data_IF_602096974947
#
_entry.id   IF_602096974947
#
_cell.length_a   1.000
_cell.length_b   1.000
_cell.length_c   1.000
_cell.angle_alpha   90.00
_cell.angle_beta   90.00
_cell.angle_gamma   90.00
#
_symmetry.space_group_name_H-M   'P 1'
#
loop_
_entity.id
_entity.type
_entity.pdbx_description
1 polymer ?
#
# COMPACT_ATOMS: atom_id res chain seq x y z
N UNK A 1 -56.57 42.28 48.80
CA UNK A 1 -55.80 41.67 47.82
C UNK A 1 -55.88 40.65 47.24
N UNK A 2 -57.35 40.26 45.87
CA UNK A 2 -57.81 39.36 45.82
C UNK A 2 -56.74 38.83 44.85
N UNK A 3 -56.57 37.75 44.63
CA UNK A 3 -55.46 37.02 44.33
C UNK A 3 -56.29 36.31 42.79
N UNK A 4 -56.46 36.63 41.17
CA UNK A 4 -57.41 36.54 40.72
C UNK A 4 -56.95 34.85 39.89
N UNK A 5 -56.79 33.96 40.86
CA UNK A 5 -56.60 32.68 40.02
C UNK A 5 -57.35 32.18 38.45
N UNK A 6 -56.66 32.94 37.86
CA UNK A 6 -56.94 31.91 36.23
C UNK A 6 -57.67 31.09 35.88
N UNK A 7 -58.61 31.15 35.05
CA UNK A 7 -58.92 29.84 34.95
C UNK A 7 -57.91 28.79 34.48
N UNK A 8 -58.55 27.45 35.17
CA UNK A 8 -57.18 26.80 34.79
C UNK A 8 -57.83 25.83 33.37
N UNK A 9 -56.53 25.46 32.85
CA UNK A 9 -57.04 24.82 31.52
C UNK A 9 -57.43 23.65 31.17
N UNK A 10 -58.36 23.87 30.21
CA UNK A 10 -58.89 22.61 30.24
C UNK A 10 -58.81 21.39 29.06
N UNK A 11 -59.34 20.23 29.45
CA UNK A 11 -58.82 19.23 28.78
C UNK A 11 -58.85 19.13 27.43
N UNK A 12 -59.90 19.63 26.49
CA UNK A 12 -59.54 20.14 25.12
C UNK A 12 -58.39 21.03 25.14
N UNK A 13 -57.95 22.08 25.60
CA UNK A 13 -56.71 22.90 25.02
C UNK A 13 -55.57 22.00 25.30
N UNK A 14 -55.24 21.35 26.78
CA UNK A 14 -54.37 20.53 26.63
C UNK A 14 -54.16 19.85 25.67
N UNK A 15 -55.23 19.32 24.86
CA UNK A 15 -55.32 17.72 24.24
C UNK A 15 -54.87 18.63 22.59
N UNK A 16 -55.58 20.03 22.36
CA UNK A 16 -54.80 20.57 21.30
C UNK A 16 -53.29 21.11 21.25
N UNK A 17 -52.83 21.01 22.47
CA UNK A 17 -51.54 21.95 22.21
C UNK A 17 -50.24 20.75 22.51
N UNK A 18 -50.81 19.33 23.08
CA UNK A 18 -50.24 18.24 22.60
C UNK A 18 -49.98 17.50 21.30
N UNK A 19 -51.19 17.72 20.70
CA UNK A 19 -51.10 17.48 18.68
C UNK A 19 -50.21 18.28 18.14
N UNK A 20 -50.19 19.72 18.52
CA UNK A 20 -49.35 21.11 18.07
C UNK A 20 -47.98 20.64 18.04
N UNK A 21 -47.85 20.62 18.77
CA UNK A 21 -46.38 20.00 19.45
C UNK A 21 -45.71 18.69 18.76
N UNK A 22 -46.72 17.72 18.68
CA UNK A 22 -46.33 16.46 18.03
C UNK A 22 -45.82 16.55 16.62
N UNK A 23 -46.91 17.48 15.68
CA UNK A 23 -46.66 18.25 14.40
C UNK A 23 -45.05 19.02 14.64
N UNK A 24 -45.65 19.99 15.08
CA UNK A 24 -43.69 20.84 15.32
C UNK A 24 -42.79 19.60 15.61
N UNK A 25 -42.39 18.81 16.07
CA UNK A 25 -41.45 17.70 16.54
C UNK A 25 -41.52 16.58 15.13
N UNK A 26 -42.27 16.65 14.18
CA UNK A 26 -42.32 16.07 13.34
C UNK A 26 -41.42 16.72 12.26
N UNK A 27 -42.37 17.81 12.07
CA UNK A 27 -41.71 18.84 11.14
C UNK A 27 -39.74 19.06 11.50
N UNK A 28 -39.87 19.37 12.95
CA UNK A 28 -38.40 19.60 12.74
C UNK A 28 -37.58 18.45 12.15
N UNK A 29 -38.12 17.32 12.72
CA UNK A 29 -37.37 16.34 12.10
C UNK A 29 -37.24 16.40 11.08
N UNK A 30 -38.32 16.24 10.24
CA UNK A 30 -37.81 16.25 8.66
C UNK A 30 -36.98 17.47 7.98
N UNK A 31 -37.38 18.38 8.20
CA UNK A 31 -36.41 19.65 8.00
C UNK A 31 -34.82 19.17 8.51
N UNK A 32 -34.15 18.79 9.80
CA UNK A 32 -33.09 18.06 10.57
C UNK A 32 -32.10 17.22 9.99
N UNK A 33 -33.00 15.97 8.90
CA UNK A 33 -32.64 14.80 8.65
C UNK A 33 -31.84 14.34 9.64
N UNK A 34 -31.91 14.09 10.76
CA UNK A 34 -31.16 13.76 11.77
C UNK A 34 -29.84 12.46 11.01
N UNK A 35 -30.78 11.54 10.29
CA UNK A 35 -30.07 10.49 9.82
C UNK A 35 -29.21 10.44 8.76
N UNK A 36 -29.72 12.04 7.74
CA UNK A 36 -28.31 12.28 6.89
C UNK A 36 -27.67 13.19 7.61
N UNK A 37 -27.79 14.01 8.43
CA UNK A 37 -26.54 14.20 8.94
C UNK A 37 -25.65 13.80 9.59
N UNK A 38 -26.34 12.39 10.34
CA UNK A 38 -25.41 11.82 11.00
C UNK A 38 -24.30 10.57 9.80
N UNK A 39 -24.98 10.03 8.47
CA UNK A 39 -24.52 9.54 7.82
C UNK A 39 -23.25 10.52 6.77
N UNK A 40 -23.89 11.56 6.41
CA UNK A 40 -22.78 12.74 6.48
C UNK A 40 -21.52 12.73 7.42
N UNK A 41 -21.31 12.94 8.60
CA UNK A 41 -20.58 12.96 9.62
C UNK A 41 -19.06 11.86 9.67
N UNK A 42 -20.30 10.50 8.99
CA UNK A 42 -19.33 9.19 9.44
C UNK A 42 -18.94 9.23 7.88
N UNK A 43 -19.40 9.85 6.51
CA UNK A 43 -18.43 9.89 5.64
C UNK A 43 -17.32 10.97 5.67
N UNK A 44 -17.20 11.68 6.48
CA UNK A 44 -16.18 12.93 6.53
C UNK A 44 -15.67 12.43 7.34
N UNK A 45 -15.67 11.33 8.24
CA UNK A 45 -14.60 10.91 9.38
C UNK A 45 -13.94 9.60 8.75
N UNK A 46 -14.69 9.00 7.99
CA UNK A 46 -13.89 8.05 6.84
C UNK A 46 -13.11 8.84 5.38
N UNK A 47 -13.17 9.76 5.34
CA UNK A 47 -12.54 10.65 4.37
C UNK A 47 -11.74 11.58 4.85
N UNK A 48 -11.52 11.63 5.87
CA UNK A 48 -10.61 12.36 7.09
C UNK A 48 -9.52 11.03 7.48
N UNK A 49 -10.15 10.07 7.73
CA UNK A 49 -9.56 8.70 7.90
C UNK A 49 -8.39 7.98 7.17
N UNK A 50 -9.19 8.35 5.63
CA UNK A 50 -8.69 7.96 4.11
C UNK A 50 -7.22 8.37 4.13
N UNK A 51 -7.84 10.31 3.98
CA UNK A 51 -6.75 10.75 4.18
C UNK A 51 -5.10 10.94 5.19
N UNK A 52 -5.83 11.00 6.46
CA UNK A 52 -4.79 10.23 7.19
C UNK A 52 -3.89 9.85 6.59
N UNK A 53 -4.20 8.26 6.33
CA UNK A 53 -3.57 7.60 5.53
C UNK A 53 -2.59 7.82 4.69
N UNK A 54 -3.15 7.80 3.58
CA UNK A 54 -2.29 8.81 2.12
C UNK A 54 -1.56 9.54 2.60
N UNK A 55 -1.69 10.32 3.59
CA UNK A 55 -0.13 11.72 3.84
C UNK A 55 0.39 10.14 4.83
N UNK A 56 0.36 9.39 5.84
CA UNK A 56 1.43 8.55 6.16
C UNK A 56 1.98 8.00 4.78
N UNK A 57 1.18 6.96 3.95
CA UNK A 57 1.99 6.39 3.02
C UNK A 57 3.31 7.63 2.41
N UNK A 58 2.63 8.36 2.16
CA UNK A 58 3.28 9.62 1.21
C UNK A 58 4.60 9.91 2.39
N UNK A 59 4.66 10.01 3.05
CA UNK A 59 5.33 10.97 4.37
C UNK A 59 7.16 10.20 3.93
N UNK A 60 6.48 8.59 4.11
CA UNK A 60 8.05 7.95 4.07
C UNK A 60 8.64 7.28 3.16
N UNK A 61 7.42 7.27 1.65
CA UNK A 61 8.14 7.11 0.31
C UNK A 61 9.07 7.58 -0.23
N UNK A 62 10.59 6.70 -0.24
CA UNK A 62 11.75 7.27 -0.98
C UNK A 62 12.04 6.54 -2.41
N UNK A 63 10.81 5.92 -3.20
CA UNK A 63 11.18 5.88 -4.42
C UNK A 63 9.60 5.21 -4.97
N UNK A 64 9.10 5.49 -5.68
CA UNK A 64 8.05 5.53 -6.48
C UNK A 64 7.91 5.10 -8.06
N UNK A 65 7.83 3.96 -8.60
CA UNK A 65 8.00 3.54 -9.98
C UNK A 65 6.36 3.27 -10.27
N UNK A 66 5.88 3.96 -11.33
CA UNK A 66 4.53 3.58 -11.35
C UNK A 66 4.49 2.91 -12.93
N UNK A 67 5.81 3.27 -13.48
CA UNK A 67 5.73 2.82 -15.12
C UNK A 67 4.80 3.40 -16.09
N UNK A 68 4.45 4.35 -15.59
CA UNK A 68 3.48 5.38 -16.37
C UNK A 68 4.24 5.80 -17.90
N UNK A 69 4.20 4.95 -18.62
CA UNK A 69 5.22 5.95 -20.08
C UNK A 69 6.84 5.76 -19.89
N UNK A 70 7.35 6.09 -18.81
CA UNK A 70 8.45 6.41 -18.34
C UNK A 70 8.94 5.30 -16.53
N UNK A 71 10.18 5.33 -16.80
CA UNK A 71 10.47 4.58 -15.35
C UNK A 71 10.92 6.36 -14.16
N UNK A 72 10.40 7.05 -14.37
CA UNK A 72 10.91 8.07 -13.07
C UNK A 72 10.10 7.86 -11.99
N UNK A 73 10.89 8.56 -11.17
CA UNK A 73 10.66 8.37 -9.53
C UNK A 73 9.61 9.62 -9.13
N UNK A 74 8.41 9.32 -9.20
CA UNK A 74 7.42 10.08 -8.49
C UNK A 74 7.11 10.57 -6.52
N UNK A 75 7.98 9.56 -5.91
CA UNK A 75 8.05 10.24 -4.63
C UNK A 75 8.79 11.36 -4.01
N UNK A 76 9.67 12.20 -4.98
CA UNK A 76 9.87 13.30 -4.82
C UNK A 76 11.68 13.45 -3.99
N UNK A 77 11.99 12.23 -4.34
CA UNK A 77 13.70 11.74 -4.22
C UNK A 77 14.50 12.10 -5.35
N UNK A 78 14.12 12.02 -6.59
CA UNK A 78 14.54 12.00 -7.73
C UNK A 78 15.20 10.71 -7.77
N UNK A 79 15.32 9.75 -7.98
CA UNK A 79 15.70 8.21 -7.92
C UNK A 79 15.20 7.62 -9.42
N UNK A 80 15.54 8.07 -10.39
CA UNK A 80 14.56 8.22 -11.65
C UNK A 80 15.07 6.91 -12.19
N UNK A 81 14.55 5.93 -12.51
CA UNK A 81 15.23 4.75 -13.21
C UNK A 81 15.50 5.22 -14.67
N UNK A 82 16.64 4.32 -15.15
CA UNK A 82 17.29 4.73 -16.49
C UNK A 82 16.14 4.44 -17.88
N UNK A 83 15.82 3.62 -18.07
CA UNK A 83 14.40 3.24 -19.02
C UNK A 83 13.55 1.60 -18.49
N UNK A 84 12.56 1.52 -19.25
CA UNK A 84 11.68 0.20 -18.64
C UNK A 84 12.03 -0.16 -20.16
N UNK A 85 12.24 -1.11 -20.29
CA UNK A 85 12.71 -2.41 -21.52
C UNK A 85 11.32 -2.15 -22.55
N UNK A 86 10.32 -2.71 -22.25
CA UNK A 86 9.22 -2.34 -23.24
C UNK A 86 7.63 -2.22 -21.85
N UNK A 87 6.79 -0.85 -22.54
CA UNK A 87 5.55 -0.85 -21.85
C UNK A 87 4.72 -1.58 -21.80
N UNK A 88 3.74 -2.08 -20.82
CA UNK A 88 2.58 -3.07 -21.64
C UNK A 88 1.60 -2.53 -20.64
N UNK A 89 0.29 -3.02 -20.65
CA UNK A 89 -0.64 -2.86 -20.07
C UNK A 89 -0.55 -3.27 -18.90
N UNK A 90 -1.19 -2.41 -17.37
CA UNK A 90 -0.78 -3.14 -16.47
C UNK A 90 -1.95 -3.91 -15.53
N UNK A 91 -2.26 -3.93 -14.32
CA UNK A 91 -3.22 -4.99 -13.67
C UNK A 91 -4.61 -4.52 -13.75
N UNK A 92 -4.55 -3.23 -14.26
CA UNK A 92 -5.77 -2.75 -14.24
C UNK A 92 -6.13 -2.44 -15.73
N UNK A 93 -5.61 -2.51 -16.25
CA UNK A 93 -5.22 -3.14 -17.76
C UNK A 93 -5.46 -1.47 -18.59
N UNK A 94 -4.78 -0.70 -17.64
CA UNK A 94 -4.57 0.94 -18.69
C UNK A 94 -3.05 0.50 -19.14
N UNK A 95 -3.22 1.07 -20.57
CA UNK A 95 -2.08 1.12 -21.47
C UNK A 95 -0.82 1.75 -21.41
N UNK A 96 0.42 0.71 -21.25
CA UNK A 96 1.68 1.78 -21.10
C UNK A 96 2.08 1.65 -19.48
N UNK A 97 1.68 1.21 -18.51
CA UNK A 97 1.74 1.48 -17.00
C UNK A 97 2.49 0.06 -16.20
N UNK A 98 2.55 -1.04 -16.87
CA UNK A 98 3.76 -2.05 -16.43
C UNK A 98 4.77 -2.12 -17.39
N UNK A 99 5.98 -2.36 -16.56
CA UNK A 99 7.13 -3.02 -17.28
C UNK A 99 7.62 -4.09 -17.48
N UNK A 100 7.58 -4.76 -18.77
CA UNK A 100 8.13 -6.20 -18.90
C UNK A 100 9.32 -6.17 -19.32
N UNK A 101 10.21 -7.36 -18.75
CA UNK A 101 11.15 -7.79 -18.77
C UNK A 101 11.12 -9.25 -19.10
N UNK A 102 12.21 -10.02 -19.84
CA UNK A 102 12.52 -11.00 -20.21
C UNK A 102 13.05 -12.21 -19.77
N UNK A 103 13.38 -11.98 -18.46
CA UNK A 103 14.16 -13.04 -18.05
C UNK A 103 15.25 -13.44 -18.34
N UNK A 104 16.32 -12.44 -18.88
CA UNK A 104 17.64 -12.66 -19.63
C UNK A 104 18.74 -11.68 -19.23
N UNK A 105 17.99 -10.50 -19.84
CA UNK A 105 18.72 -9.05 -19.84
C UNK A 105 18.10 -7.85 -19.17
N UNK A 106 17.03 -7.82 -19.05
CA UNK A 106 16.23 -6.45 -18.86
C UNK A 106 16.31 -6.68 -17.35
N UNK A 107 16.18 -4.94 -17.09
CA UNK A 107 16.42 -4.56 -15.44
C UNK A 107 16.40 -2.91 -16.02
N UNK A 108 15.91 -2.21 -14.63
CA UNK A 108 15.66 -0.64 -14.52
C UNK A 108 16.97 -0.80 -13.52
N UNK A 109 17.75 0.20 -14.15
CA UNK A 109 18.88 0.87 -13.42
C UNK A 109 18.47 2.37 -12.76
N UNK A 110 18.05 2.44 -11.29
CA UNK A 110 17.77 3.04 -10.24
C UNK A 110 18.71 3.90 -10.30
N UNK A 111 19.74 3.65 -10.46
CA UNK A 111 20.82 4.58 -8.75
C UNK A 111 21.15 4.08 -7.85
N UNK A 112 22.22 5.39 -7.08
CA UNK A 112 22.79 4.76 -5.64
C UNK A 112 21.85 6.07 -5.08
N UNK A 113 20.93 6.52 -5.24
CA UNK A 113 20.52 8.27 -4.46
C UNK A 113 20.57 7.68 -2.69
N UNK A 114 21.03 8.47 -2.04
CA UNK A 114 21.20 7.92 -0.48
C UNK A 114 19.89 7.65 0.69
N UNK A 115 19.00 8.20 -0.25
CA UNK A 115 17.51 7.62 0.64
C UNK A 115 16.42 6.45 -0.09
N UNK A 116 18.15 5.83 -0.81
CA UNK A 116 17.65 4.42 -1.02
C UNK A 116 18.28 3.46 0.12
N UNK A 117 19.15 3.92 0.97
CA UNK A 117 19.79 3.39 1.89
C UNK A 117 18.94 3.43 3.32
N UNK A 118 17.67 2.39 2.83
CA UNK A 118 16.87 2.49 3.86
C UNK A 118 17.06 1.13 4.99
N UNK A 119 16.82 1.40 6.01
CA UNK A 119 16.84 0.54 6.98
C UNK A 119 18.10 0.84 8.08
N UNK A 120 18.60 1.34 7.68
CA UNK A 120 20.55 1.44 8.10
C UNK A 120 20.29 2.52 9.79
N UNK A 121 19.05 2.98 9.56
CA UNK A 121 18.64 3.64 10.73
C UNK A 121 17.32 3.76 10.99
N UNK A 122 16.73 3.39 12.66
CA UNK A 122 15.59 3.21 13.19
C UNK A 122 15.42 1.54 12.17
N UNK A 123 16.09 0.73 11.54
CA UNK A 123 15.69 -0.53 11.53
C UNK A 123 14.57 -0.82 10.73
N UNK A 124 13.57 -0.19 9.89
CA UNK A 124 12.56 0.10 9.50
C UNK A 124 12.54 0.04 7.42
N UNK A 125 11.34 -1.12 7.20
CA UNK A 125 11.87 -0.46 6.05
C UNK A 125 10.23 -1.31 5.10
N UNK A 126 9.74 -0.82 4.17
CA UNK A 126 8.87 -1.61 3.22
C UNK A 126 9.29 -1.11 1.73
N UNK A 127 8.64 -2.69 1.21
CA UNK A 127 8.61 -3.04 -0.20
C UNK A 127 7.78 -3.24 -0.54
N UNK A 128 7.30 -2.56 -2.15
CA UNK A 128 5.62 -3.05 -2.41
C UNK A 128 6.15 -3.36 -4.68
N UNK A 129 5.38 -4.18 -4.26
CA UNK A 129 5.44 -4.21 -6.12
C UNK A 129 3.95 -5.39 -6.51
N UNK A 130 3.62 -4.81 -7.69
CA UNK A 130 2.48 -5.20 -8.66
C UNK A 130 3.72 -6.34 -9.52
N UNK A 131 3.63 -7.93 -9.18
CA UNK A 131 3.87 -8.30 -10.29
C UNK A 131 3.81 -9.68 -11.35
N UNK A 132 3.77 -9.88 -12.44
CA UNK A 132 2.73 -10.83 -13.07
C UNK A 132 4.05 -11.69 -13.52
N UNK A 133 4.21 -13.38 -13.08
CA UNK A 133 5.32 -14.03 -14.12
C UNK A 133 4.26 -14.71 -14.83
N UNK A 134 5.41 -14.81 -16.38
CA UNK A 134 5.63 -15.55 -17.45
C UNK A 134 5.89 -16.79 -17.02
N UNK A 135 6.89 -16.88 -17.01
CA UNK A 135 7.58 -17.97 -15.76
C UNK A 135 8.05 -17.96 -14.56
N UNK A 136 7.22 -19.07 -13.94
CA UNK A 136 7.46 -19.31 -12.70
C UNK A 136 8.89 -20.17 -12.43
N UNK A 137 9.99 -19.25 -11.92
CA UNK A 137 11.72 -19.67 -11.43
C UNK A 137 11.70 -18.60 -10.67
N UNK A 138 13.29 -18.86 -10.06
CA UNK A 138 13.83 -17.66 -9.14
C UNK A 138 13.64 -16.65 -10.13
N UNK A 139 13.35 -15.20 -9.01
CA UNK A 139 13.53 -14.35 -10.07
C UNK A 139 13.03 -12.69 -9.01
N UNK A 140 14.13 -12.02 -9.12
CA UNK A 140 14.72 -10.68 -8.23
C UNK A 140 13.41 -9.54 -8.84
N UNK A 141 12.85 -8.99 -7.76
CA UNK A 141 11.54 -7.71 -8.29
C UNK A 141 12.51 -6.86 -8.11
N UNK A 142 13.23 -6.51 -6.96
CA UNK A 142 14.19 -5.25 -6.20
C UNK A 142 15.06 -5.65 -5.50
N UNK A 143 16.36 -5.09 -6.10
CA UNK A 143 17.52 -5.61 -5.16
C UNK A 143 18.44 -4.49 -5.25
N UNK A 144 18.63 -3.89 -4.10
CA UNK A 144 20.18 -3.17 -4.02
C UNK A 144 21.24 -4.14 -3.91
N UNK A 145 21.98 -4.81 -4.51
CA UNK A 145 22.95 -5.53 -4.18
C UNK A 145 23.85 -5.24 -2.82
N UNK A 146 23.93 -6.20 -1.90
CA UNK A 146 25.00 -6.17 -1.04
C UNK A 146 24.28 -5.50 0.25
N UNK A 147 22.75 -5.08 0.09
CA UNK A 147 22.04 -4.41 1.07
C UNK A 147 21.09 -4.98 1.17
N UNK A 148 19.70 -4.87 0.24
CA UNK A 148 18.39 -5.69 0.56
C UNK A 148 18.42 -6.12 -0.86
N UNK A 149 16.91 -6.91 -0.56
CA UNK A 149 16.59 -7.76 -2.08
C UNK A 149 15.47 -8.41 -1.59
N UNK A 150 14.45 -8.30 -2.57
CA UNK A 150 13.01 -8.59 -2.43
C UNK A 150 12.66 -9.85 -4.10
N UNK A 151 12.99 -10.92 -3.50
CA UNK A 151 12.52 -11.82 -4.68
C UNK A 151 11.42 -13.02 -4.52
N UNK A 152 11.18 -13.93 -5.53
CA UNK A 152 10.46 -15.11 -5.88
C UNK A 152 11.87 -15.89 -5.65
N UNK A 153 11.51 -16.94 -4.79
CA UNK A 153 12.16 -18.23 -5.19
C UNK A 153 11.08 -19.40 -5.33
N UNK A 154 12.07 -20.18 -6.25
CA UNK A 154 11.48 -21.57 -6.74
C UNK A 154 9.98 -20.88 -7.36
N UNK A 155 9.18 -21.67 -6.83
CA UNK A 155 7.71 -21.32 -7.06
C UNK A 155 6.79 -21.53 -6.11
N UNK A 156 7.02 -21.31 -4.57
CA UNK A 156 6.40 -21.18 -3.43
C UNK A 156 6.57 -19.93 -2.65
N UNK A 157 8.01 -19.74 -2.69
CA UNK A 157 8.28 -18.62 -1.47
C UNK A 157 8.54 -17.41 -2.02
N UNK A 158 7.90 -16.31 -1.21
CA UNK A 158 8.64 -15.13 -1.72
C UNK A 158 9.37 -14.87 -0.40
N UNK A 159 10.69 -13.82 -0.76
CA UNK A 159 11.89 -13.52 0.02
C UNK A 159 12.27 -12.37 0.41
N UNK A 160 11.88 -11.66 1.81
CA UNK A 160 12.67 -10.10 2.07
C UNK A 160 14.34 -10.46 2.65
N UNK A 161 15.20 -10.08 1.76
CA UNK A 161 16.46 -10.24 2.53
C UNK A 161 17.87 -9.07 2.68
N UNK A 162 18.38 -8.89 3.97
CA UNK A 162 19.27 -8.30 3.50
C UNK A 162 20.65 -8.51 3.98
N UNK A 163 21.55 -7.40 4.36
CA UNK A 163 22.68 -7.58 4.51
C UNK A 163 22.56 -7.19 5.88
N UNK A 164 23.27 -7.31 7.18
CA UNK A 164 23.65 -6.96 8.37
C UNK A 164 24.49 -6.28 8.81
N UNK A 165 24.54 -5.57 9.53
CA UNK A 165 25.96 -4.55 9.56
C UNK A 165 27.11 -5.44 9.78
N UNK A 166 27.65 -6.59 10.32
CA UNK A 166 28.38 -7.98 10.46
C UNK A 166 28.67 -8.40 9.17
N UNK A 167 27.53 -8.27 8.09
CA UNK A 167 27.76 -8.93 6.58
C UNK A 167 26.73 -10.45 6.73
N UNK A 168 25.97 -10.27 7.61
CA UNK A 168 25.34 -11.73 7.79
C UNK A 168 24.75 -11.54 6.72
N UNK A 169 23.81 -12.30 6.03
CA UNK A 169 22.15 -12.47 5.45
C UNK A 169 21.55 -12.88 6.29
N UNK A 170 20.57 -11.83 6.71
CA UNK A 170 19.30 -12.09 7.85
C UNK A 170 17.99 -12.26 6.42
N UNK A 171 16.86 -13.09 6.52
CA UNK A 171 15.86 -13.75 5.96
C UNK A 171 14.52 -13.64 6.77
N UNK A 172 13.21 -13.13 6.03
CA UNK A 172 12.09 -13.19 6.10
C UNK A 172 11.77 -14.31 4.98
N UNK A 173 10.75 -15.22 5.59
CA UNK A 173 10.39 -16.13 4.46
C UNK A 173 8.65 -16.13 4.41
N UNK A 174 8.46 -16.52 3.66
CA UNK A 174 6.77 -16.61 3.56
C UNK A 174 6.88 -17.83 3.36
N UNK A 175 5.07 -18.16 3.82
CA UNK A 175 4.09 -19.78 3.01
C UNK A 175 3.17 -18.95 2.19
N UNK A 176 3.84 -18.53 1.13
CA UNK A 176 2.58 -18.00 0.28
C UNK A 176 1.95 -19.45 -0.55
N UNK A 177 1.70 -20.05 -0.31
CA UNK A 177 1.44 -21.36 -1.38
C UNK A 177 2.32 -21.11 -2.76
N UNK A 178 1.26 -22.26 -3.58
CA UNK A 178 1.99 -22.11 -4.71
C UNK A 178 2.02 -20.76 -5.57
N UNK A 179 2.80 -20.24 -6.44
CA UNK A 179 2.90 -19.13 -7.64
C UNK A 179 2.42 -19.79 -8.51
N UNK A 180 1.73 -19.11 -9.24
CA UNK A 180 1.23 -19.82 -10.87
C UNK A 180 1.75 -18.47 -11.64
N UNK A 181 2.25 -18.48 -12.96
CA UNK A 181 2.38 -18.03 -13.74
C UNK A 181 1.06 -17.42 -14.96
N UNK A 182 0.94 -16.40 -14.93
CA UNK A 182 -0.31 -15.62 -15.52
C UNK A 182 -1.11 -15.02 -15.27
N UNK A 183 -0.75 -14.26 -14.18
CA UNK A 183 -1.96 -13.65 -12.77
C UNK A 183 -1.08 -12.53 -11.92
N UNK A 184 -1.54 -11.64 -12.00
CA UNK A 184 -0.98 -10.20 -11.19
C UNK A 184 -1.07 -10.72 -9.40
N UNK A 185 0.29 -10.37 -8.81
CA UNK A 185 0.29 -10.65 -7.60
C UNK A 185 0.64 -9.21 -7.10
N UNK A 186 0.05 -8.73 -5.96
CA UNK A 186 0.38 -8.01 -4.90
C UNK A 186 1.27 -8.41 -3.99
N UNK A 187 2.58 -8.02 -4.00
CA UNK A 187 3.44 -8.71 -3.01
C UNK A 187 3.97 -7.02 -2.07
N UNK A 188 4.39 -7.23 -0.64
CA UNK A 188 4.89 -6.29 -0.07
C UNK A 188 5.64 -7.35 1.21
N UNK A 189 6.95 -6.68 1.44
CA UNK A 189 7.50 -7.02 2.40
C UNK A 189 7.80 -5.98 3.36
N UNK A 190 7.43 -6.10 4.66
CA UNK A 190 7.85 -5.23 5.55
C UNK A 190 9.02 -5.63 6.80
N UNK A 191 9.66 -4.74 7.44
CA UNK A 191 10.37 -4.58 8.42
C UNK A 191 10.22 -3.62 9.66
N UNK A 192 9.68 -4.20 10.46
CA UNK A 192 9.24 -3.34 11.72
C UNK A 192 11.00 -2.79 13.00
N UNK A 193 11.97 -3.20 12.42
CA UNK A 193 13.38 -3.27 13.68
C UNK A 193 12.81 -4.15 14.35
N UNK A 194 11.47 -5.29 14.83
CA UNK A 194 11.23 -6.15 15.48
C UNK A 194 11.34 -7.90 14.87
N UNK A 195 9.97 -7.30 13.82
CA UNK A 195 9.53 -8.49 13.10
C UNK A 195 9.34 -8.04 11.66
N UNK A 196 9.63 -9.44 10.88
CA UNK A 196 9.58 -8.71 9.39
C UNK A 196 8.40 -9.48 8.77
N UNK A 197 7.88 -9.11 7.77
CA UNK A 197 6.56 -9.67 7.34
C UNK A 197 6.28 -9.53 5.88
N UNK A 198 5.82 -10.67 5.38
CA UNK A 198 5.21 -10.72 4.02
C UNK A 198 4.15 -10.62 3.53
N UNK A 199 3.18 -10.00 2.75
CA UNK A 199 1.99 -10.25 1.97
C UNK A 199 2.08 -10.39 0.82
N UNK A 200 1.25 -10.76 0.10
CA UNK A 200 0.23 -11.95 -0.94
C UNK A 200 -1.08 -11.38 -0.85
N UNK A 201 -1.03 -10.34 -2.00
CA UNK A 201 -2.43 -9.88 -2.18
C UNK A 201 -3.51 -9.69 -1.07
N UNK A 202 -2.61 -8.82 -0.19
CA UNK A 202 -2.99 -7.72 1.27
C UNK A 202 -3.09 -8.98 2.09
N UNK A 203 -3.01 -10.13 2.18
CA UNK A 203 -3.15 -11.50 2.93
C UNK A 203 -1.68 -11.90 3.96
N UNK A 204 -1.36 -11.33 5.29
CA UNK A 204 -0.42 -11.81 5.86
C UNK A 204 0.54 -13.33 5.44
N UNK A 205 1.25 -13.62 4.78
CA UNK A 205 1.68 -14.96 3.81
C UNK A 205 3.24 -15.23 4.89
N UNK A 206 3.66 -14.67 6.01
CA UNK A 206 4.80 -14.42 7.07
C UNK A 206 4.99 -16.11 7.29
N UNK A 207 6.01 -16.63 7.22
CA UNK A 207 6.36 -17.79 7.74
C UNK A 207 7.04 -17.93 8.55
N UNK A 208 8.22 -17.26 8.78
CA UNK A 208 9.55 -17.44 9.68
C UNK A 208 9.88 -15.86 9.63
N UNK A 209 10.92 -15.17 10.34
CA UNK A 209 11.92 -14.31 9.92
C UNK A 209 13.20 -14.99 11.25
N UNK A 210 14.34 -14.82 10.61
CA UNK A 210 15.57 -14.76 11.15
C UNK A 210 15.24 -13.70 12.45
N UNK A 211 16.88 -13.59 13.08
CA UNK A 211 16.91 -11.91 14.21
C UNK A 211 17.26 -10.76 12.83
N UNK A 212 16.21 -10.42 13.33
CA UNK A 212 16.40 -8.58 12.41
C UNK A 212 17.43 -7.90 13.31
N UNK A 213 17.88 -7.09 12.40
CA UNK A 213 19.21 -6.34 12.37
C UNK A 213 19.22 -5.25 11.87
N UNK A 214 19.68 -4.24 12.11
CA UNK A 214 20.22 -3.08 10.98
C UNK A 214 20.61 -3.66 9.52
N UNK A 215 20.15 -2.67 8.42
CA UNK A 215 20.92 -3.10 7.16
C UNK A 215 21.94 -2.44 7.18
N UNK A 216 23.14 -3.06 6.41
CA UNK A 216 24.19 -2.04 6.36
C UNK A 216 23.78 -1.41 4.39
N UNK A 217 24.79 -0.21 4.55
CA UNK A 217 24.95 0.37 3.38
C UNK A 217 25.49 -0.21 2.56
N UNK A 218 25.46 0.17 1.27
CA UNK A 218 26.61 -0.06 0.25
C UNK A 218 26.16 1.04 -0.99
N UNK A 219 27.26 0.91 -1.83
CA UNK A 219 27.05 2.02 -3.51
C UNK A 219 26.77 1.77 -4.15
N UNK A 220 26.29 0.19 -4.00
CA UNK A 220 25.54 -0.52 -4.96
C UNK A 220 24.24 -0.08 -5.78
N UNK A 221 24.06 0.46 -6.98
CA UNK A 221 22.46 0.54 -7.84
C UNK A 221 21.80 -0.24 -6.92
N UNK A 222 20.35 0.69 -6.72
CA UNK A 222 18.99 -0.32 -6.73
C UNK A 222 19.10 -0.70 -8.38
N UNK A 223 18.30 -1.48 -8.65
CA UNK A 223 18.05 -2.64 -9.86
C UNK A 223 16.71 -3.31 -9.59
N UNK A 224 15.71 -2.75 -10.36
CA UNK A 224 14.48 -3.25 -10.55
C UNK A 224 14.71 -4.58 -11.64
N UNK A 225 14.08 -5.80 -11.86
CA UNK A 225 14.11 -6.39 -12.10
C UNK A 225 15.54 -7.70 -12.40
N UNK A 226 16.44 -7.73 -11.69
CA UNK A 226 17.69 -8.35 -11.53
C UNK A 226 18.42 -8.22 -10.39
N UNK A 227 19.16 -9.00 -10.05
CA UNK A 227 19.88 -8.89 -8.52
C UNK A 227 20.97 -7.95 -8.87
N UNK A 228 21.73 -8.38 -9.91
CA UNK A 228 23.07 -7.56 -10.09
C UNK A 228 23.25 -6.89 -11.69
N UNK A 229 22.81 -7.00 -12.66
CA UNK A 229 22.33 -6.97 -13.96
C UNK A 229 23.25 -7.89 -14.32
N UNK A 230 23.65 -9.18 -14.07
CA UNK A 230 24.19 -10.13 -14.72
C UNK A 230 23.50 -11.79 -14.33
N UNK A 231 22.82 -11.93 -13.15
CA UNK A 231 21.49 -12.65 -12.65
C UNK A 231 20.49 -12.76 -12.42
N UNK A 232 19.57 -13.67 -12.08
CA UNK A 232 18.52 -13.75 -11.80
C UNK A 232 17.34 -12.63 -12.22
N UNK A 233 17.48 -12.40 -13.41
CA UNK A 233 16.49 -11.53 -14.17
C UNK A 233 14.90 -12.07 -14.04
N UNK A 234 14.47 -11.31 -13.50
CA UNK A 234 12.57 -11.14 -13.80
C UNK A 234 12.16 -11.56 -15.11
N UNK A 235 10.97 -12.76 -15.15
CA UNK A 235 10.59 -12.46 -16.55
C UNK A 235 9.05 -12.80 -16.20
N UNK A 236 8.46 -11.50 -16.68
CA UNK A 236 7.50 -10.95 -16.81
C UNK A 236 7.16 -9.50 -16.44
N UNK A 237 6.55 -9.47 -16.02
CA UNK A 237 5.72 -7.75 -15.80
C UNK A 237 5.93 -7.32 -14.26
N UNK A 238 6.23 -6.23 -14.26
CA UNK A 238 6.03 -5.23 -12.66
C UNK A 238 5.90 -3.94 -12.87
N UNK A 239 4.63 -3.52 -12.02
CA UNK A 239 3.76 -2.24 -12.01
C UNK A 239 4.34 -1.71 -10.72
N UNK A 240 3.96 -0.59 -10.25
CA UNK A 240 3.84 0.41 -9.10
C UNK A 240 4.82 -0.29 -7.98
N UNK A 241 6.14 -0.04 -8.20
CA UNK A 241 7.17 -0.36 -6.93
C UNK A 241 7.37 0.86 -6.36
N UNK A 242 7.51 0.35 -4.81
CA UNK A 242 7.42 1.52 -4.02
C UNK A 242 8.39 0.92 -2.57
N UNK A 243 8.91 1.74 -2.63
CA UNK A 243 10.03 1.59 -1.20
C UNK A 243 9.60 2.81 -0.33
N UNK A 244 9.84 2.25 1.24
CA UNK A 244 9.56 3.03 2.01
C UNK A 244 10.72 2.88 2.95
N UNK A 245 10.89 4.34 3.16
CA UNK A 245 12.21 4.60 4.93
C UNK A 245 11.06 3.67 6.06
N UNK A 246 10.01 2.86 6.26
CA UNK A 246 9.26 2.95 7.93
C UNK A 246 8.54 1.63 7.41
N UNK A 247 7.86 1.02 8.04
CA UNK A 247 7.39 -0.25 8.30
C UNK A 247 5.93 -0.10 7.86
N UNK A 248 4.88 -0.28 6.80
CA UNK A 248 3.73 0.16 6.86
C UNK A 248 2.57 -1.34 7.69
N UNK A 249 1.79 -0.41 7.87
CA UNK A 249 0.92 -1.25 8.88
C UNK A 249 0.25 -2.17 8.40
N UNK A 250 -0.51 -3.31 8.68
CA UNK A 250 -1.24 -4.29 7.62
C UNK A 250 -1.87 -4.12 7.16
N UNK A 251 -2.85 -2.64 7.67
CA UNK A 251 -4.11 -2.01 6.96
C UNK A 251 -3.54 -0.92 5.80
N UNK A 252 -2.75 -0.58 5.89
CA UNK A 252 -1.74 0.28 4.59
C UNK A 252 -1.84 -0.49 3.93
N UNK A 253 -1.15 -1.60 3.88
CA UNK A 253 -0.53 -2.70 3.05
C UNK A 253 -2.18 -3.39 2.39
N UNK A 254 -2.94 -3.48 3.23
CA UNK A 254 -4.51 -3.73 2.48
C UNK A 254 -4.70 -2.74 1.60
N UNK A 255 -4.35 -1.51 2.02
CA UNK A 255 -5.11 -0.26 1.05
C UNK A 255 -4.76 -0.10 -0.22
N UNK A 256 -3.39 -0.21 0.21
CA UNK A 256 -2.43 -0.50 -1.13
C UNK A 256 -2.77 -1.37 -1.99
N UNK A 257 -3.21 -2.50 -1.98
CA UNK A 257 -3.70 -3.65 -2.39
C UNK A 257 -5.00 -3.56 -3.28
N UNK A 258 -5.87 -2.69 -2.29
CA UNK A 258 -7.74 -2.66 -2.50
C UNK A 258 -7.55 -1.16 -3.43
N UNK A 259 -6.28 -0.66 -3.59
CA UNK A 259 -6.41 0.50 -4.29
C UNK A 259 -5.82 0.05 -5.95
N UNK A 260 -4.78 -1.50 -6.20
CA UNK A 260 -4.32 -1.74 -7.20
C UNK A 260 -5.24 -2.76 -7.96
N UNK A 261 -6.23 -3.09 -7.16
CA UNK A 261 -7.93 -3.53 -8.07
C UNK A 261 -8.29 -2.53 -8.51
N UNK A 262 -8.76 -3.55 -10.45
CA UNK A 262 -9.57 -2.98 -11.04
C UNK A 262 -10.96 -2.49 -10.79
N UNK A 263 -11.40 -2.85 -9.93
CA UNK A 263 -12.71 -2.87 -9.05
C UNK A 263 -12.96 -1.54 -8.76
N UNK A 264 -11.50 -1.15 -7.83
CA UNK A 264 -11.37 0.02 -7.14
C UNK A 264 -11.94 1.12 -7.86
N UNK A 265 -11.61 1.53 -9.50
CA UNK A 265 -12.24 2.22 -10.30
C UNK A 265 -13.75 2.39 -10.81
N UNK A 266 -14.48 1.33 -10.46
CA UNK A 266 -15.81 1.39 -10.53
C UNK A 266 -16.56 1.63 -9.20
N UNK A 267 -16.43 1.99 -8.00
CA UNK A 267 -17.08 1.99 -7.29
C UNK A 267 -17.33 3.88 -6.95
N UNK A 268 -16.47 4.88 -7.69
CA UNK A 268 -16.79 6.00 -8.01
C UNK A 268 -17.03 6.96 -9.26
N UNK A 269 -17.69 6.08 -9.83
CA UNK A 269 -18.48 6.82 -11.11
C UNK A 269 -19.96 6.55 -10.87
#
# INVERSE_FOLDING_TARGET
>A
METNWGKGFTLIELLIIVAVLGILAAGIIVVIDPLAKINSANLAKTETFAASIQNTLAMDLVGEWTFSGNANDTSGYGNNGSSCPSFVPDHKNQVNKACSFNGMSDYVDVGNGASLDVGAEESSMTIEAWVYLNVVKSSEIVAKVDQYWFEIKGNSTIEFLFLDTANGIVRIYSNAGVITAGTWLHLVAVKDGTTGRIYKNGIDATSSSDVLDDIRTTTNNLLIGSYNASSDYFNGLIDEVRIYNSALLSYQTKQLYAQGLLKHLLAFR
#
